data_IF_587859964987
#
_entry.id   IF_587859964987
#
_cell.length_a   1.000
_cell.length_b   1.000
_cell.length_c   1.000
_cell.angle_alpha   90.00
_cell.angle_beta   90.00
_cell.angle_gamma   90.00
#
_symmetry.space_group_name_H-M   'P 1'
#
loop_
_entity.id
_entity.type
_entity.pdbx_description
1 polymer ?
#
# COMPACT_ATOMS: atom_id res chain seq x y z
N UNK A 1 -10.92 -19.30 25.33
CA UNK A 1 -11.67 -18.67 24.64
C UNK A 1 -11.83 -17.17 25.26
N UNK A 2 -11.29 -16.13 24.43
CA UNK A 2 -11.05 -15.16 24.55
C UNK A 2 -11.93 -13.71 25.14
N UNK A 3 -12.62 -13.62 25.86
CA UNK A 3 -13.56 -12.79 26.20
C UNK A 3 -13.00 -11.25 25.67
N UNK A 4 -13.87 -11.00 24.12
CA UNK A 4 -14.08 -9.48 23.78
C UNK A 4 -14.68 -8.81 24.87
N UNK A 5 -14.32 -7.79 25.28
CA UNK A 5 -14.87 -6.86 26.16
C UNK A 5 -16.53 -6.42 25.87
N UNK A 6 -17.59 -6.67 26.91
CA UNK A 6 -18.85 -6.11 26.66
C UNK A 6 -19.30 -5.40 25.61
N UNK A 7 -18.76 -4.36 25.81
CA UNK A 7 -19.31 -2.88 24.85
C UNK A 7 -19.01 -3.44 23.09
N UNK A 8 -18.11 -3.67 22.44
CA UNK A 8 -18.44 -4.23 21.28
C UNK A 8 -19.71 -4.94 21.01
N UNK A 9 -19.84 -6.03 21.33
CA UNK A 9 -20.51 -7.19 21.30
C UNK A 9 -21.76 -6.90 20.77
N UNK A 10 -22.15 -5.74 21.23
CA UNK A 10 -23.62 -5.26 20.68
C UNK A 10 -23.97 -4.42 19.10
N UNK A 11 -22.65 -3.92 18.77
CA UNK A 11 -22.31 -3.13 17.85
C UNK A 11 -22.34 -4.19 16.35
N UNK A 12 -21.69 -5.74 16.34
CA UNK A 12 -21.51 -6.30 15.33
C UNK A 12 -22.57 -7.10 15.04
N UNK A 13 -23.00 -6.89 13.96
CA UNK A 13 -24.10 -7.82 13.25
C UNK A 13 -23.64 -9.63 12.85
N UNK A 14 -23.13 -9.17 12.02
CA UNK A 14 -22.13 -10.77 12.09
C UNK A 14 -20.89 -10.66 11.94
N UNK A 15 -19.74 -11.66 12.23
CA UNK A 15 -18.25 -12.21 11.62
C UNK A 15 -18.22 -13.35 10.67
N UNK A 16 -17.17 -13.47 10.34
CA UNK A 16 -16.97 -14.56 9.35
C UNK A 16 -15.56 -14.85 9.28
N UNK A 17 -15.11 -16.40 8.75
CA UNK A 17 -13.74 -16.79 8.96
C UNK A 17 -13.63 -17.08 7.49
N UNK A 18 -12.49 -16.48 6.49
CA UNK A 18 -12.79 -16.70 5.58
C UNK A 18 -11.17 -17.15 5.26
N UNK A 19 -11.30 -18.47 4.79
CA UNK A 19 -10.22 -18.91 4.05
C UNK A 19 -9.41 -19.01 2.78
N UNK A 20 -8.60 -17.85 2.80
CA UNK A 20 -8.10 -17.19 1.25
C UNK A 20 -6.66 -18.12 1.20
N UNK A 21 -5.87 -17.24 0.88
CA UNK A 21 -4.14 -17.70 0.81
C UNK A 21 -4.06 -16.82 2.15
N UNK A 22 -4.48 -15.79 2.49
CA UNK A 22 -4.28 -15.69 3.89
C UNK A 22 -5.78 -15.61 4.65
N UNK A 23 -5.72 -15.92 6.19
CA UNK A 23 -7.21 -16.06 6.46
C UNK A 23 -7.42 -14.63 6.78
N UNK A 24 -8.61 -14.27 6.54
CA UNK A 24 -9.48 -13.15 7.07
C UNK A 24 -10.60 -13.50 7.92
N UNK A 25 -10.53 -12.21 8.79
CA UNK A 25 -11.79 -11.97 9.55
C UNK A 25 -12.57 -10.64 9.33
N UNK A 26 -13.69 -11.44 8.11
CA UNK A 26 -14.52 -10.42 8.01
C UNK A 26 -15.67 -9.84 8.99
N UNK A 27 -15.68 -8.56 9.34
CA UNK A 27 -16.36 -7.90 11.19
C UNK A 27 -17.18 -7.36 9.78
N UNK A 28 -18.55 -7.52 9.89
CA UNK A 28 -19.99 -6.46 9.95
C UNK A 28 -20.81 -6.30 11.31
N UNK A 29 -20.89 -4.46 10.88
CA UNK A 29 -21.42 -3.90 12.19
C UNK A 29 -22.74 -3.61 11.65
N UNK A 30 -23.83 -3.22 12.53
CA UNK A 30 -25.49 -2.90 12.57
C UNK A 30 -24.83 -1.86 11.81
N UNK A 31 -24.46 -0.97 11.56
CA UNK A 31 -24.63 0.05 10.37
C UNK A 31 -23.96 0.29 9.21
N UNK A 32 -23.85 -0.89 8.62
CA UNK A 32 -23.40 -1.82 7.46
C UNK A 32 -22.06 -1.31 7.18
N UNK A 33 -20.79 -0.96 8.21
CA UNK A 33 -19.40 -0.45 8.10
C UNK A 33 -18.98 -2.63 7.95
N UNK A 34 -18.27 -2.66 6.63
CA UNK A 34 -17.04 -3.72 6.85
C UNK A 34 -16.11 -3.64 6.89
N UNK A 35 -15.59 -4.62 8.23
CA UNK A 35 -14.14 -4.47 8.30
C UNK A 35 -13.65 -5.79 7.55
N UNK A 36 -12.09 -6.28 7.42
CA UNK A 36 -11.60 -7.23 6.67
C UNK A 36 -10.42 -7.27 7.22
N UNK A 37 -10.04 -8.27 8.21
CA UNK A 37 -8.75 -8.12 9.02
C UNK A 37 -7.86 -9.13 8.73
N UNK A 38 -6.45 -9.24 7.92
CA UNK A 38 -6.10 -9.67 8.00
C UNK A 38 -5.30 -10.26 9.31
N UNK A 39 -5.35 -11.91 9.52
CA UNK A 39 -4.74 -12.46 10.27
C UNK A 39 -3.55 -13.49 10.55
N UNK A 40 -2.21 -12.94 11.10
CA UNK A 40 -1.06 -13.89 11.13
C UNK A 40 -0.99 -13.71 12.31
N UNK A 41 -1.47 -15.41 12.87
CA UNK A 41 -0.82 -16.07 14.30
C UNK A 41 0.60 -15.73 14.53
N UNK A 42 0.98 -15.11 15.12
CA UNK A 42 2.62 -15.51 15.66
C UNK A 42 2.47 -16.40 16.74
N UNK A 43 2.52 -17.67 16.72
CA UNK A 43 3.34 -18.75 17.88
C UNK A 43 4.44 -18.00 18.20
N UNK A 44 4.46 -17.96 19.68
CA UNK A 44 5.02 -17.38 20.70
C UNK A 44 6.49 -17.94 20.66
N UNK A 45 7.75 -18.11 20.26
CA UNK A 45 8.79 -18.34 20.13
C UNK A 45 9.82 -17.16 20.42
N UNK A 46 9.74 -16.21 19.82
CA UNK A 46 10.53 -15.05 19.35
C UNK A 46 9.77 -13.82 20.10
N UNK A 47 10.10 -13.41 21.44
CA UNK A 47 10.54 -12.28 21.96
C UNK A 47 10.50 -11.14 21.01
N UNK A 48 9.82 -9.92 20.57
CA UNK A 48 9.52 -8.49 20.99
C UNK A 48 11.19 -8.29 20.08
N UNK A 49 11.47 -8.84 18.68
CA UNK A 49 12.23 -7.71 17.82
C UNK A 49 10.95 -6.71 17.85
N UNK A 50 11.79 -5.50 18.24
CA UNK A 50 11.28 -3.82 17.78
C UNK A 50 12.14 -3.91 16.00
N UNK A 51 11.20 -3.21 15.54
CA UNK A 51 10.99 -3.26 14.01
C UNK A 51 12.69 -3.21 13.23
N UNK A 52 12.64 -4.65 12.78
CA UNK A 52 14.21 -4.58 12.25
C UNK A 52 13.98 -4.89 10.81
N UNK A 53 14.11 -4.54 9.85
CA UNK A 53 13.41 -4.72 8.07
C UNK A 53 14.39 -5.85 8.02
N UNK A 54 15.38 -6.81 8.90
CA UNK A 54 16.10 -7.94 9.04
C UNK A 54 15.28 -9.22 9.26
N UNK A 55 13.76 -9.24 9.68
CA UNK A 55 12.61 -9.74 10.09
C UNK A 55 12.10 -10.09 9.29
N UNK A 56 12.15 -9.20 8.29
CA UNK A 56 10.61 -9.54 6.91
C UNK A 56 11.28 -10.54 5.80
N UNK A 57 12.90 -11.61 5.90
CA UNK A 57 12.93 -12.84 5.19
C UNK A 57 12.05 -13.70 5.84
N UNK A 58 11.62 -13.73 7.30
CA UNK A 58 11.05 -14.86 7.91
C UNK A 58 9.25 -14.72 7.89
N UNK A 59 8.94 -13.30 7.35
CA UNK A 59 7.50 -12.95 7.36
C UNK A 59 6.37 -13.52 6.28
N UNK A 60 5.60 -14.21 6.96
CA UNK A 60 4.46 -14.49 5.64
C UNK A 60 3.79 -13.00 5.27
N UNK A 61 3.14 -12.97 4.03
CA UNK A 61 3.02 -11.99 2.80
C UNK A 61 1.99 -11.51 3.72
N UNK A 62 0.84 -11.02 4.41
CA UNK A 62 -0.02 -10.13 4.90
C UNK A 62 0.59 -8.24 5.78
N UNK A 63 1.33 -8.67 6.52
CA UNK A 63 2.85 -7.71 6.48
C UNK A 63 3.30 -7.28 5.68
N UNK A 64 3.60 -7.53 4.74
CA UNK A 64 4.00 -7.30 3.67
C UNK A 64 3.74 -5.84 2.91
N UNK A 65 1.97 -6.10 2.72
CA UNK A 65 1.54 -5.24 2.17
C UNK A 65 1.00 -4.23 2.77
N UNK A 66 0.89 -4.07 4.50
CA UNK A 66 1.20 -2.98 5.36
C UNK A 66 2.21 -2.00 5.23
N UNK A 67 3.32 -2.57 4.76
CA UNK A 67 4.97 -2.02 5.14
C UNK A 67 4.98 -1.50 3.22
N UNK A 68 4.14 -1.87 2.45
CA UNK A 68 3.99 -1.81 0.90
C UNK A 68 3.48 -0.30 0.74
N UNK A 69 2.00 -0.63 1.41
CA UNK A 69 1.40 0.40 1.47
C UNK A 69 2.08 2.01 2.23
N UNK A 70 2.47 1.63 3.55
CA UNK A 70 3.66 2.80 4.36
C UNK A 70 4.30 3.10 3.77
N UNK A 71 5.03 2.41 3.01
CA UNK A 71 6.26 2.44 2.11
C UNK A 71 6.23 3.76 1.51
N UNK A 72 4.97 3.22 0.29
CA UNK A 72 4.63 4.36 -0.75
C UNK A 72 4.04 5.77 -0.14
N UNK A 73 3.02 5.63 1.02
CA UNK A 73 2.89 6.78 1.33
C UNK A 73 3.87 7.80 2.05
N UNK A 74 4.68 6.83 2.54
CA UNK A 74 6.22 7.77 2.82
C UNK A 74 6.94 8.91 1.69
N UNK A 75 6.99 8.01 0.76
CA UNK A 75 7.89 8.33 -0.73
C UNK A 75 7.14 8.99 -1.68
N UNK A 76 6.08 8.84 -1.36
CA UNK A 76 4.84 9.63 -2.86
C UNK A 76 5.42 11.32 -2.47
N UNK A 77 5.26 11.64 -3.89
CA UNK A 77 5.61 13.01 -4.15
C UNK A 77 4.15 14.15 -3.52
N UNK A 78 4.24 15.09 -2.68
CA UNK A 78 3.47 15.38 -2.49
C UNK A 78 1.99 14.88 -2.09
N UNK A 79 1.77 14.25 -1.02
CA UNK A 79 1.07 13.32 -0.25
C UNK A 79 -0.73 13.95 -0.39
N UNK A 80 -0.86 14.75 -0.17
CA UNK A 80 -2.12 15.66 -0.60
C UNK A 80 -2.69 15.82 -1.83
N UNK A 81 -1.88 16.15 -2.32
CA UNK A 81 -2.06 15.74 -4.23
C UNK A 81 -2.40 14.57 -4.80
N UNK A 82 -1.30 13.58 -4.37
CA UNK A 82 -1.58 12.49 -4.36
C UNK A 82 -2.74 11.84 -3.86
N UNK A 83 -3.58 12.18 -2.43
CA UNK A 83 -4.82 11.72 -2.44
C UNK A 83 -6.00 12.28 -3.27
N UNK A 84 -5.87 13.60 -3.58
CA UNK A 84 -6.56 13.91 -4.48
C UNK A 84 -7.21 13.45 -5.70
N UNK A 85 -5.93 13.06 -5.96
CA UNK A 85 -6.06 12.32 -7.51
C UNK A 85 -6.22 10.89 -7.43
N UNK A 86 -6.15 9.76 -6.43
CA UNK A 86 -6.21 8.83 -5.78
C UNK A 86 -7.88 8.71 -5.79
N UNK A 87 -8.01 9.59 -4.80
CA UNK A 87 -9.67 9.73 -4.68
C UNK A 87 -10.53 9.93 -5.95
N UNK A 88 -10.26 10.91 -7.00
CA UNK A 88 -10.73 11.28 -8.24
C UNK A 88 -10.47 9.67 -8.91
N UNK A 89 -9.47 9.16 -9.34
CA UNK A 89 -9.69 8.15 -10.14
C UNK A 89 -9.97 7.18 -9.66
N UNK A 90 -9.95 6.32 -8.24
CA UNK A 90 -10.68 5.44 -7.58
C UNK A 90 -12.27 5.58 -8.05
N UNK A 91 -12.36 6.78 -7.68
CA UNK A 91 -14.25 6.91 -8.16
C UNK A 91 -14.67 6.96 -9.15
N UNK A 92 -14.14 7.58 -10.24
CA UNK A 92 -13.92 7.19 -11.77
C UNK A 92 -14.14 6.20 -11.79
N UNK A 93 -12.99 4.66 -11.90
CA UNK A 93 -12.88 3.67 -11.76
C UNK A 93 -13.96 2.90 -11.59
N UNK A 94 -14.55 3.01 -10.00
CA UNK A 94 -15.62 2.96 -9.28
C UNK A 94 -17.25 3.01 -10.86
N UNK A 95 -17.03 4.13 -10.99
CA UNK A 95 -18.41 4.55 -11.73
C UNK A 95 -18.36 3.82 -13.21
N UNK A 96 -17.38 3.62 -13.71
CA UNK A 96 -17.06 2.62 -15.35
C UNK A 96 -17.09 1.32 -14.79
N UNK A 97 -16.87 0.68 -13.83
CA UNK A 97 -16.81 -0.72 -13.57
C UNK A 97 -15.54 -1.15 -13.50
N UNK A 98 -14.31 -0.61 -13.55
CA UNK A 98 -13.17 -1.11 -13.53
C UNK A 98 -12.14 -1.10 -11.97
N UNK A 99 -13.26 -1.32 -10.74
CA UNK A 99 -12.61 -1.12 -10.11
C UNK A 99 -13.14 -2.52 -9.36
N UNK A 100 -11.94 -3.50 -9.15
CA UNK A 100 -12.26 -4.83 -8.16
C UNK A 100 -11.39 -5.93 -8.85
N UNK A 101 -9.99 -6.33 -7.69
CA UNK A 101 -9.24 -7.60 -8.19
C UNK A 101 -9.87 -8.91 -8.34
N UNK A 102 -10.76 -9.32 -8.31
CA UNK A 102 -11.83 -10.58 -8.17
C UNK A 102 -12.19 -10.54 -9.38
N UNK A 103 -12.21 -9.47 -10.08
CA UNK A 103 -12.91 -9.24 -11.59
C UNK A 103 -11.46 -9.36 -12.51
N UNK A 104 -10.39 -9.34 -12.01
CA UNK A 104 -9.45 -9.20 -12.86
C UNK A 104 -8.79 -7.78 -13.45
N UNK A 105 -9.71 -6.99 -12.56
CA UNK A 105 -9.60 -5.43 -12.94
C UNK A 105 -8.50 -5.08 -11.68
N UNK A 106 -8.17 -4.02 -11.21
CA UNK A 106 -7.10 -3.35 -10.74
C UNK A 106 -7.44 -3.24 -9.83
N UNK A 107 -6.97 -3.31 -8.03
CA UNK A 107 -7.59 -2.99 -6.76
C UNK A 107 -6.63 -2.05 -6.50
N UNK A 108 -7.95 -1.60 -5.36
CA UNK A 108 -7.03 -0.37 -4.84
C UNK A 108 -5.69 0.03 -4.80
N UNK A 109 -4.86 -0.71 -4.25
CA UNK A 109 -2.83 -0.77 -4.51
C UNK A 109 -2.66 -0.40 -5.53
N UNK A 110 -3.31 -1.17 -6.39
CA UNK A 110 -2.78 -1.24 -7.85
C UNK A 110 -2.98 0.25 -8.13
N UNK A 111 -4.28 0.88 -8.12
CA UNK A 111 -4.53 2.19 -8.30
C UNK A 111 -3.41 3.17 -8.12
N UNK A 112 -3.02 2.35 -6.27
CA UNK A 112 -2.47 3.68 -5.92
C UNK A 112 -1.22 4.18 -6.41
N UNK A 113 -0.86 2.41 -7.00
CA UNK A 113 0.41 2.70 -7.66
C UNK A 113 0.70 3.69 -8.64
N UNK A 114 -0.35 3.34 -10.04
CA UNK A 114 -0.56 4.52 -11.24
C UNK A 114 -0.34 5.64 -10.70
N UNK A 115 -1.57 6.06 -9.92
CA UNK A 115 -1.52 7.82 -8.83
C UNK A 115 -0.45 8.16 -8.99
N UNK A 116 0.65 7.41 -7.79
CA UNK A 116 1.90 8.04 -7.59
C UNK A 116 2.98 8.46 -8.44
N UNK A 117 2.95 6.87 -9.32
CA UNK A 117 3.61 6.70 -10.58
C UNK A 117 3.47 8.57 -11.33
N UNK A 118 2.27 9.11 -11.75
CA UNK A 118 1.74 9.97 -12.20
C UNK A 118 2.35 11.38 -11.54
N UNK A 119 2.48 11.24 -9.99
CA UNK A 119 2.65 12.18 -9.35
C UNK A 119 4.62 12.31 -8.85
N UNK A 120 4.89 11.23 -9.11
CA UNK A 120 6.15 11.22 -9.31
C UNK A 120 6.76 11.85 -10.85
N UNK A 121 6.28 11.38 -11.66
CA UNK A 121 6.61 11.93 -13.34
C UNK A 121 6.05 13.08 -13.50
N UNK A 122 5.19 13.85 -13.05
CA UNK A 122 4.42 15.36 -13.18
C UNK A 122 4.37 16.05 -11.92
N UNK A 123 4.80 16.17 -10.84
CA UNK A 123 5.12 17.02 -9.57
C UNK A 123 6.25 17.55 -9.61
N UNK A 124 6.86 18.72 -9.58
CA UNK A 124 8.38 18.75 -9.04
C UNK A 124 8.84 18.90 -8.21
N UNK A 125 9.88 18.27 -7.67
CA UNK A 125 10.18 17.88 -6.21
C UNK A 125 9.84 19.49 -5.02
N UNK A 126 10.26 20.80 -6.03
CA UNK A 126 9.77 22.02 -4.90
C UNK A 126 8.50 22.19 -5.08
N UNK A 127 7.64 22.09 -5.28
CA UNK A 127 6.00 22.04 -5.50
C UNK A 127 5.72 20.79 -4.48
N UNK A 128 6.92 19.64 -3.82
CA UNK A 128 6.08 18.87 -2.52
C UNK A 128 6.40 19.54 -1.38
N UNK A 129 6.97 20.90 -0.65
CA UNK A 129 6.62 21.08 0.16
C UNK A 129 6.03 22.53 0.53
N UNK A 130 5.44 23.36 -1.02
CA UNK A 130 4.61 24.41 -0.29
C UNK A 130 3.32 23.75 -0.52
N UNK A 131 2.46 24.03 0.72
CA UNK A 131 0.97 23.77 0.59
C UNK A 131 -0.55 23.92 0.09
N UNK A 132 -0.98 22.97 -0.06
CA UNK A 132 -2.24 22.86 -1.38
C UNK A 132 -2.36 24.06 -1.49
N UNK A 133 -2.51 25.21 -1.10
CA UNK A 133 -3.32 26.67 -0.98
C UNK A 133 -2.21 27.37 -2.66
N UNK A 134 -1.24 26.17 -3.29
CA UNK A 134 -1.27 26.93 -4.42
C UNK A 134 -1.18 26.07 -5.70
N UNK A 135 -1.67 24.79 -5.45
CA UNK A 135 -2.37 24.30 -6.50
C UNK A 135 -3.82 24.89 -6.82
N UNK A 136 -3.41 24.77 -8.12
CA UNK A 136 -4.66 25.20 -9.06
C UNK A 136 -5.31 24.17 -8.99
N UNK A 137 -6.80 24.40 -9.61
CA UNK A 137 -7.62 23.26 -10.25
C UNK A 137 -7.24 22.74 -11.42
N UNK A 138 -6.80 23.83 -12.35
CA UNK A 138 -6.39 23.76 -14.06
C UNK A 138 -5.55 22.60 -13.56
N UNK A 139 -4.01 22.93 -12.56
CA UNK A 139 -3.13 22.41 -12.20
C UNK A 139 -4.00 20.37 -12.17
N UNK A 140 -4.67 20.31 -11.08
CA UNK A 140 -5.41 18.86 -10.75
C UNK A 140 -6.11 18.22 -12.36
N UNK A 141 -6.44 19.35 -13.13
CA UNK A 141 -7.15 18.66 -14.11
C UNK A 141 -6.41 18.26 -14.88
N UNK A 142 -5.33 18.92 -15.50
CA UNK A 142 -3.73 18.94 -16.65
C UNK A 142 -3.17 17.36 -15.77
N UNK A 143 -3.34 16.81 -14.29
CA UNK A 143 -2.91 15.99 -14.13
C UNK A 143 -3.33 14.49 -14.01
N UNK A 144 -4.83 15.12 -13.97
CA UNK A 144 -5.40 14.01 -14.52
C UNK A 144 -5.82 13.66 -15.94
N UNK A 145 -5.31 14.22 -16.06
CA UNK A 145 -5.31 14.37 -18.44
C UNK A 145 -4.34 13.66 -18.58
N UNK A 146 -3.16 13.98 -17.97
CA UNK A 146 -1.50 13.00 -17.37
C UNK A 146 -1.74 11.80 -17.16
N UNK A 147 -2.88 11.21 -16.19
CA UNK A 147 -2.59 10.04 -16.27
C UNK A 147 -3.30 9.06 -17.08
N UNK A 148 -4.40 9.74 -17.67
CA UNK A 148 -5.06 9.04 -18.59
C UNK A 148 -4.12 9.02 -20.35
N UNK A 149 -3.97 9.92 -20.68
CA UNK A 149 -2.96 10.25 -21.73
C UNK A 149 -1.60 8.62 -21.22
N UNK A 150 -1.20 8.83 -20.26
CA UNK A 150 -0.18 8.00 -19.64
C UNK A 150 -0.04 6.60 -20.05
N UNK A 151 -1.51 5.81 -19.94
CA UNK A 151 -2.00 5.26 -19.23
C UNK A 151 -2.46 4.33 -20.47
N UNK A 152 -3.29 5.15 -21.18
CA UNK A 152 -3.60 4.80 -22.59
C UNK A 152 -2.63 4.20 -23.27
N UNK A 153 -1.61 5.32 -23.62
CA UNK A 153 -0.18 5.03 -24.77
C UNK A 153 0.71 4.08 -23.50
N UNK A 154 0.60 3.58 -22.84
CA UNK A 154 1.27 3.14 -21.81
C UNK A 154 1.59 1.78 -22.18
N UNK A 155 2.99 0.70 -23.29
CA UNK A 155 2.95 -0.11 -23.57
C UNK A 155 3.19 -1.43 -22.49
N UNK A 156 2.40 -1.80 -21.77
CA UNK A 156 2.30 -2.90 -20.87
C UNK A 156 2.82 -4.01 -21.44
N UNK A 157 3.00 -4.79 -22.43
CA UNK A 157 3.49 -5.43 -22.88
C UNK A 157 5.06 -5.89 -22.52
N UNK A 158 5.42 -4.96 -23.12
CA UNK A 158 7.15 -4.47 -22.96
C UNK A 158 7.55 -3.91 -21.54
N UNK A 159 6.74 -3.11 -21.24
CA UNK A 159 7.46 -2.58 -19.75
C UNK A 159 6.33 -2.36 -18.13
N UNK A 160 6.49 -3.34 -17.55
CA UNK A 160 6.27 -3.13 -16.12
C UNK A 160 6.41 -1.68 -15.45
N UNK A 161 5.51 -1.47 -15.33
CA UNK A 161 5.46 -0.09 -14.10
C UNK A 161 6.60 -0.34 -12.90
N UNK A 162 7.05 0.56 -12.46
CA UNK A 162 8.33 0.63 -11.43
C UNK A 162 8.20 2.48 -10.92
N UNK A 163 7.61 2.17 -9.60
CA UNK A 163 7.73 3.19 -8.61
C UNK A 163 9.40 3.84 -8.37
N UNK A 164 10.61 2.57 -8.04
CA UNK A 164 11.53 2.43 -7.20
C UNK A 164 12.22 1.85 -7.95
N UNK A 165 13.61 2.24 -8.35
CA UNK A 165 15.02 1.69 -9.13
C UNK A 165 14.82 0.03 -8.43
N UNK A 166 15.62 -0.86 -9.28
CA UNK A 166 15.37 -2.06 -8.67
C UNK A 166 16.21 -2.47 -7.67
N UNK A 167 17.50 -1.65 -7.44
CA UNK A 167 18.09 -1.92 -5.98
C UNK A 167 16.92 -1.33 -4.77
N UNK A 168 15.45 -1.18 -4.41
CA UNK A 168 14.91 -1.51 -3.66
C UNK A 168 15.12 -2.98 -2.70
N UNK A 169 15.36 -3.91 -3.86
CA UNK A 169 15.24 -5.05 -3.40
C UNK A 169 16.67 -5.67 -3.21
N UNK A 170 17.19 -4.61 -3.78
CA UNK A 170 18.79 -5.17 -3.60
C UNK A 170 19.23 -4.46 -1.92
N UNK A 171 19.13 -3.05 -2.01
CA UNK A 171 19.36 -3.00 -0.19
C UNK A 171 19.03 -3.59 0.78
N UNK A 172 17.77 -4.15 0.52
CA UNK A 172 17.87 -4.95 1.48
C UNK A 172 17.91 -6.82 1.60
N UNK A 173 19.02 -7.16 0.64
CA UNK A 173 19.74 -7.96 0.16
C UNK A 173 21.08 -7.93 0.46
N UNK A 174 21.78 -6.76 -0.19
CA UNK A 174 23.02 -6.77 0.00
C UNK A 174 23.53 -5.76 1.71
N UNK A 175 22.47 -5.38 2.46
CA UNK A 175 22.78 -5.46 3.75
C UNK A 175 23.26 -6.16 4.29
N UNK A 176 23.07 -7.96 3.93
CA UNK A 176 23.08 -9.30 4.31
C UNK A 176 24.60 -9.56 3.94
N UNK A 177 25.64 -8.57 3.03
CA UNK A 177 26.97 -9.05 3.01
C UNK A 177 27.86 -8.48 3.80
N UNK A 178 27.43 -7.18 4.22
CA UNK A 178 28.55 -6.21 5.39
C UNK A 178 27.86 -6.53 6.87
N UNK A 179 26.98 -7.16 7.19
CA UNK A 179 26.32 -7.80 8.56
C UNK A 179 26.70 -8.76 8.82
N UNK A 180 27.53 -9.87 7.85
CA UNK A 180 28.32 -11.35 8.40
C UNK A 180 29.11 -10.83 8.30
N UNK A 181 30.18 -10.01 7.57
CA UNK A 181 31.81 -9.85 7.92
C UNK A 181 32.08 -8.90 8.99
N UNK A 182 31.22 -8.46 9.62
CA UNK A 182 31.73 -7.66 10.85
C UNK A 182 31.88 -8.65 12.45
N UNK A 183 31.54 -9.94 11.91
CA UNK A 183 31.78 -10.67 13.18
C UNK A 183 32.88 -11.86 13.83
N UNK A 184 34.43 -10.76 13.24
CA UNK A 184 35.33 -11.35 13.65
C UNK A 184 36.59 -10.79 13.50
N UNK A 185 36.86 -9.61 15.21
CA UNK A 185 37.94 -9.46 15.34
C UNK A 185 38.05 -9.33 16.73
N UNK A 186 38.76 -10.77 17.11
CA UNK A 186 39.39 -10.88 17.88
C UNK A 186 40.91 -9.84 17.92
N UNK A 187 40.82 -9.12 18.77
CA UNK A 187 41.56 -8.64 19.98
C UNK A 187 41.19 -7.63 21.06
#
# INVERSE_FOLDING_TARGET
ETQINGTMKNEIAHYRKIQALFPIISIVFHDQTKVEIFVQIKTNKEKSAKYDFNLVSNFHEPIAGVHEIEYLLVHVRSPPIFQYLLTFVRTWAQRVGLYGRVYGYLGGYSWAILCAYICHRFLSPIKSLSSIEQFSIEEFFSLVQQFFSTFAHFNWSANALRLYPKSYKQNTLAGRSLAQSRGSVRI
#
